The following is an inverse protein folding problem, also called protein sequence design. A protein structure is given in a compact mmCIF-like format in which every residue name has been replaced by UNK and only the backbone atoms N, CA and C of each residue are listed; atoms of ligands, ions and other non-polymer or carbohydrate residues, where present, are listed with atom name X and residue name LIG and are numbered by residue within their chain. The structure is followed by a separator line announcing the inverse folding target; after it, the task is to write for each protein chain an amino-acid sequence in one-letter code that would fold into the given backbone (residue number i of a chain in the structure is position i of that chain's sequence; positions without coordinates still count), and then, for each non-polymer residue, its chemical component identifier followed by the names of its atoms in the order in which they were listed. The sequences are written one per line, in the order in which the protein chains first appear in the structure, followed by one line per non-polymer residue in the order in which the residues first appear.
data_IF_866462736202
#
_entry.id   IF_866462736202
#
_cell.length_a   1.000
_cell.length_b   1.000
_cell.length_c   1.000
_cell.angle_alpha   90.00
_cell.angle_beta   90.00
_cell.angle_gamma   90.00
#
_symmetry.space_group_name_H-M   'P 1'
#
loop_
_entity.id
_entity.type
_entity.pdbx_description
1 polymer ?
#
# COMPACT_ATOMS: atom_id res chain seq x y z
N UNK A 1 -14.22 -11.01 -18.87
CA UNK A 1 -15.77 -10.77 -17.88
C UNK A 1 -15.72 -12.70 -17.84
N UNK A 2 -15.81 -12.48 -16.32
CA UNK A 2 -16.29 -13.95 -15.49
C UNK A 2 -17.69 -13.56 -14.42
N UNK A 3 -18.31 -14.28 -13.76
CA UNK A 3 -19.05 -14.49 -13.08
C UNK A 3 -18.28 -14.09 -11.33
N UNK A 4 -19.23 -13.97 -10.47
CA UNK A 4 -19.01 -13.56 -9.24
C UNK A 4 -18.87 -15.07 -8.88
N UNK A 5 -19.62 -15.50 -8.97
CA UNK A 5 -19.17 -17.49 -8.59
C UNK A 5 -18.07 -18.12 -9.65
N UNK A 6 -17.68 -17.83 -10.68
CA UNK A 6 -16.10 -17.83 -10.92
C UNK A 6 -15.28 -17.38 -9.75
N UNK A 7 -14.91 -16.05 -9.67
CA UNK A 7 -14.44 -15.76 -9.14
C UNK A 7 -13.82 -16.25 -7.56
N UNK A 8 -15.27 -16.22 -7.29
CA UNK A 8 -15.27 -17.33 -5.65
C UNK A 8 -14.97 -18.64 -5.59
N UNK A 9 -14.74 -18.61 -6.63
CA UNK A 9 -13.98 -20.26 -6.91
C UNK A 9 -12.59 -20.60 -6.95
N UNK A 10 -12.19 -19.57 -8.07
CA UNK A 10 -11.13 -20.24 -8.33
C UNK A 10 -10.04 -18.70 -8.46
N UNK A 11 -10.60 -17.97 -8.22
CA UNK A 11 -9.70 -16.16 -7.34
C UNK A 11 -9.00 -15.99 -9.20
N UNK A 12 -8.57 -14.44 -9.03
CA UNK A 12 -7.48 -14.16 -10.06
C UNK A 12 -6.76 -14.88 -10.05
N UNK A 13 -6.12 -15.53 -9.71
CA UNK A 13 -4.99 -16.74 -10.41
C UNK A 13 -5.51 -17.42 -11.17
N UNK A 14 -6.35 -18.11 -10.57
CA UNK A 14 -6.79 -19.31 -11.88
C UNK A 14 -7.66 -18.41 -13.05
N UNK A 15 -8.11 -17.73 -12.76
CA UNK A 15 -9.06 -16.88 -13.63
C UNK A 15 -8.07 -16.81 -15.10
N UNK A 16 -6.65 -15.69 -14.35
CA UNK A 16 -5.83 -15.17 -15.21
C UNK A 16 -5.19 -16.19 -15.93
N UNK A 17 -4.64 -17.59 -15.35
CA UNK A 17 -3.89 -18.99 -15.92
C UNK A 17 -5.40 -19.83 -17.18
N UNK A 18 -6.38 -20.10 -16.61
CA UNK A 18 -7.71 -20.24 -17.56
C UNK A 18 -7.35 -19.29 -18.85
N UNK A 19 -7.37 -17.80 -19.02
CA UNK A 19 -7.24 -17.32 -20.09
C UNK A 19 -5.74 -17.42 -21.02
N UNK A 20 -4.62 -17.41 -20.17
CA UNK A 20 -3.38 -17.67 -20.14
C UNK A 20 -3.92 -18.96 -21.59
N UNK A 21 -3.99 -19.62 -20.66
CA UNK A 21 -4.31 -21.54 -21.82
C UNK A 21 -4.99 -21.21 -22.81
N UNK A 22 -6.17 -20.26 -23.21
CA UNK A 22 -6.80 -20.01 -24.00
C UNK A 22 -5.78 -18.88 -25.18
N UNK A 23 -5.45 -18.00 -24.76
CA UNK A 23 -4.99 -17.60 -25.52
C UNK A 23 -3.34 -18.47 -26.66
N UNK A 24 -2.75 -19.39 -25.11
CA UNK A 24 -1.49 -19.70 -26.20
C UNK A 24 -2.42 -20.82 -26.94
N UNK A 25 -4.15 -21.48 -27.08
CA UNK A 25 -4.15 -22.52 -27.56
C UNK A 25 -5.01 -21.77 -29.10
N UNK A 26 -4.58 -20.41 -29.28
CA UNK A 26 -4.80 -19.83 -30.60
C UNK A 26 -3.71 -19.19 -30.79
N UNK A 27 -2.42 -19.47 -30.42
CA UNK A 27 -1.11 -19.58 -31.01
C UNK A 27 -0.43 -18.03 -30.30
N UNK A 28 -1.24 -17.67 -29.45
CA UNK A 28 -0.62 -16.09 -28.55
C UNK A 28 0.73 -16.52 -27.32
N UNK A 29 1.15 -15.50 -27.50
CA UNK A 29 2.04 -15.38 -26.42
C UNK A 29 2.20 -14.79 -25.05
N UNK A 30 0.60 -14.70 -24.21
CA UNK A 30 0.26 -14.07 -23.11
C UNK A 30 1.44 -14.45 -22.27
N UNK A 31 1.72 -13.28 -21.51
CA UNK A 31 2.35 -12.44 -20.15
C UNK A 31 1.17 -12.44 -18.66
N UNK A 32 1.22 -12.98 -18.08
CA UNK A 32 0.50 -13.15 -17.26
C UNK A 32 0.80 -12.16 -16.22
N UNK A 33 0.02 -10.61 -15.58
CA UNK A 33 0.64 -10.17 -14.40
C UNK A 33 -0.42 -10.20 -13.29
N UNK A 34 0.25 -11.02 -12.27
CA UNK A 34 -0.79 -10.77 -11.20
C UNK A 34 -1.33 -9.59 -10.66
N UNK A 35 -2.32 -9.59 -9.53
CA UNK A 35 -2.75 -8.32 -9.14
C UNK A 35 -1.60 -7.46 -8.04
N UNK A 36 -1.83 -6.27 -8.51
CA UNK A 36 -0.56 -5.41 -7.80
C UNK A 36 0.87 -5.58 -8.44
N UNK A 37 1.01 -6.42 -9.16
CA UNK A 37 1.95 -6.87 -9.45
C UNK A 37 3.28 -7.60 -8.68
N UNK A 38 1.75 -8.20 -7.79
CA UNK A 38 2.97 -8.44 -6.69
C UNK A 38 3.59 -10.25 -6.38
N UNK A 39 4.41 -10.61 -7.09
CA UNK A 39 5.20 -11.87 -7.01
C UNK A 39 6.69 -11.56 -7.05
N UNK A 40 7.62 -12.33 -6.81
CA UNK A 40 8.85 -12.15 -6.35
C UNK A 40 9.79 -11.59 -7.50
N UNK A 41 9.47 -11.37 -8.82
CA UNK A 41 9.90 -10.13 -9.49
C UNK A 41 9.27 -8.99 -9.57
N UNK A 42 8.31 -8.72 -8.60
CA UNK A 42 7.83 -7.27 -8.93
C UNK A 42 8.64 -6.52 -8.05
N UNK A 43 8.71 -7.76 -6.73
CA UNK A 43 9.17 -7.10 -5.46
C UNK A 43 10.48 -6.49 -5.55
N UNK A 44 11.44 -7.15 -6.48
CA UNK A 44 12.84 -6.67 -7.05
C UNK A 44 12.73 -4.99 -7.41
N UNK A 45 11.58 -4.32 -7.95
CA UNK A 45 11.05 -2.95 -7.64
C UNK A 45 11.07 -2.16 -6.39
N UNK A 46 11.35 -3.05 -5.97
CA UNK A 46 10.69 -2.23 -4.52
C UNK A 46 12.15 -2.56 -3.33
N UNK A 47 12.74 -3.25 -3.63
CA UNK A 47 14.45 -3.46 -3.11
C UNK A 47 15.11 -2.34 -3.51
N UNK A 48 14.81 -2.19 -5.11
CA UNK A 48 15.75 -1.21 -5.66
C UNK A 48 15.20 0.41 -5.20
N UNK A 49 14.13 0.16 -4.92
CA UNK A 49 13.56 1.71 -4.24
C UNK A 49 14.27 1.83 -3.11
N UNK A 50 14.47 0.79 -2.13
CA UNK A 50 15.13 0.88 -0.93
C UNK A 50 16.44 1.66 -0.86
N UNK A 51 17.04 0.75 -2.24
CA UNK A 51 18.64 2.02 -2.48
C UNK A 51 18.83 2.79 -2.77
N UNK A 52 17.67 3.05 -3.36
CA UNK A 52 18.02 4.71 -3.92
C UNK A 52 17.37 5.29 -2.66
N UNK A 53 16.71 5.28 -1.89
CA UNK A 53 16.25 5.77 -0.45
C UNK A 53 17.53 6.25 0.69
N UNK A 54 18.26 5.10 0.27
CA UNK A 54 19.55 4.57 1.33
C UNK A 54 20.15 6.12 0.93
N UNK A 55 20.43 6.64 -0.65
CA UNK A 55 21.11 7.68 -1.42
C UNK A 55 20.60 8.78 -0.80
N UNK A 56 19.23 8.75 -0.88
CA UNK A 56 18.39 9.89 -0.31
C UNK A 56 18.51 10.46 0.69
N UNK A 57 18.56 8.96 1.83
CA UNK A 57 18.91 9.60 3.32
C UNK A 57 20.20 9.55 3.65
N UNK A 58 21.49 9.29 3.16
CA UNK A 58 22.31 9.94 3.42
C UNK A 58 22.77 11.25 2.73
N UNK A 59 22.42 11.69 1.46
CA UNK A 59 22.27 13.13 1.25
C UNK A 59 21.63 13.95 2.19
N UNK A 60 20.07 13.82 2.83
CA UNK A 60 19.22 14.21 3.76
C UNK A 60 20.56 14.60 5.68
N UNK A 61 21.06 13.91 5.54
CA UNK A 61 21.53 13.39 6.91
C UNK A 61 22.96 14.56 6.57
N UNK A 62 23.86 14.63 5.80
CA UNK A 62 24.63 15.54 5.18
C UNK A 62 24.19 16.85 5.02
N UNK A 63 22.78 16.88 4.89
CA UNK A 63 22.10 18.33 5.33
C UNK A 63 21.73 18.76 6.71
N UNK A 64 22.35 18.10 7.35
CA UNK A 64 21.79 17.94 9.01
C UNK A 64 20.57 17.85 9.20
N UNK A 65 19.66 17.08 8.31
CA UNK A 65 17.98 16.95 8.75
C UNK A 65 18.34 15.85 9.76
N UNK A 66 16.89 15.54 10.61
CA UNK A 66 16.98 14.37 11.07
C UNK A 66 16.63 13.23 10.59
N UNK A 67 17.66 12.19 11.18
CA UNK A 67 17.14 10.56 10.83
C UNK A 67 15.76 10.15 10.71
N UNK A 68 15.38 9.29 9.41
CA UNK A 68 14.55 8.81 9.65
C UNK A 68 14.14 7.80 10.26
N UNK A 69 12.73 7.58 11.31
CA UNK A 69 13.03 6.24 12.01
C UNK A 69 12.13 5.63 11.99
N UNK A 70 10.91 5.84 11.28
CA UNK A 70 9.99 5.10 10.75
C UNK A 70 9.71 5.20 9.27
N UNK A 71 9.51 4.10 8.38
CA UNK A 71 8.95 4.03 7.22
C UNK A 71 7.76 3.12 7.24
N UNK A 72 6.09 4.52 6.48
CA UNK A 72 4.86 3.78 6.53
C UNK A 72 4.30 3.59 5.07
N UNK A 73 3.81 2.55 4.60
CA UNK A 73 3.06 2.52 3.76
C UNK A 73 2.01 2.01 3.62
N UNK A 74 0.96 2.09 2.46
CA UNK A 74 0.32 1.01 2.34
C UNK A 74 0.18 -0.12 2.09
N UNK A 75 -0.45 -1.46 2.56
CA UNK A 75 -0.52 -2.95 2.48
C UNK A 75 -1.42 -3.22 1.32
N UNK A 76 -1.97 -3.05 0.30
CA UNK A 76 -2.96 -4.18 -0.37
C UNK A 76 -2.93 -5.30 -1.30
N UNK A 77 -1.96 -5.86 -2.04
CA UNK A 77 -1.56 -7.10 -2.41
C UNK A 77 -0.50 -7.94 -1.82
N UNK A 78 0.41 -6.82 -1.12
CA UNK A 78 1.83 -6.89 -0.12
C UNK A 78 2.89 -6.86 -1.19
N UNK A 79 2.90 -6.89 -2.39
CA UNK A 79 4.29 -6.47 -3.36
C UNK A 79 5.24 -5.44 -2.95
N UNK A 80 4.46 -4.55 -2.73
CA UNK A 80 5.35 -3.43 -2.13
C UNK A 80 6.08 -3.53 -0.14
N UNK A 81 4.70 -4.55 0.46
CA UNK A 81 5.56 -4.75 1.73
C UNK A 81 6.78 -5.65 1.26
N UNK A 82 6.81 -6.59 0.88
CA UNK A 82 7.53 -7.50 0.54
C UNK A 82 9.12 -6.89 -0.18
N UNK A 83 8.69 -5.72 -0.78
CA UNK A 83 10.05 -4.98 -0.95
C UNK A 83 10.67 -4.32 -0.44
N UNK A 84 9.89 -3.62 0.37
CA UNK A 84 10.84 -2.49 1.30
C UNK A 84 11.10 -3.65 2.32
N UNK A 85 10.40 -4.42 2.92
CA UNK A 85 10.23 -4.79 4.10
C UNK A 85 12.08 -5.61 3.89
N UNK A 86 11.94 -6.25 2.87
CA UNK A 86 13.34 -7.05 2.53
C UNK A 86 14.47 -6.44 2.21
N UNK A 87 14.39 -5.07 1.85
CA UNK A 87 15.08 -4.10 0.95
C UNK A 87 15.78 -3.31 2.29
N UNK A 88 14.76 -3.14 3.50
CA UNK A 88 15.30 -2.44 4.09
C UNK A 88 16.25 -3.51 5.69
N UNK A 89 15.74 -4.58 5.46
CA UNK A 89 16.60 -5.87 5.93
C UNK A 89 17.34 -6.20 5.84
N UNK A 90 18.02 -6.02 4.23
CA UNK A 90 19.22 -6.21 3.58
C UNK A 90 20.40 -5.53 3.19
N UNK A 91 20.05 -3.40 3.76
CA UNK A 91 20.44 -2.57 3.37
C UNK A 91 21.37 -2.30 4.52
N UNK A 92 20.27 -2.66 6.15
CA UNK A 92 20.55 -2.86 6.92
C UNK A 92 20.25 -1.06 8.09
N UNK A 93 19.09 -0.49 6.90
CA UNK A 93 18.42 0.62 7.58
C UNK A 93 17.92 0.45 8.79
N UNK A 94 18.37 1.50 9.52
CA UNK A 94 17.22 0.93 11.16
C UNK A 94 16.15 1.62 11.25
N UNK A 95 15.41 1.60 10.53
CA UNK A 95 14.56 2.55 10.33
C UNK A 95 12.77 1.30 10.16
N UNK A 96 12.68 1.63 11.71
CA UNK A 96 10.92 0.19 11.27
C UNK A 96 10.24 0.47 9.91
N UNK A 97 10.29 -0.49 9.58
CA UNK A 97 8.81 -0.97 8.79
C UNK A 97 7.60 -1.17 8.64
N UNK A 98 6.76 -0.01 8.85
CA UNK A 98 5.03 -0.22 9.26
C UNK A 98 4.19 -0.23 7.31
N UNK A 99 3.41 -1.74 7.73
CA UNK A 99 2.67 -1.68 6.52
C UNK A 99 1.17 -1.39 7.19
N UNK A 100 0.22 -0.85 7.08
CA UNK A 100 -1.16 -0.49 6.65
C UNK A 100 -1.84 -1.54 5.96
N UNK A 101 -1.97 -2.88 5.96
CA UNK A 101 -3.49 -3.56 5.34
C UNK A 101 -4.71 -3.20 5.22
N UNK A 102 -4.93 -2.34 4.09
CA UNK A 102 -6.57 -2.03 3.54
C UNK A 102 -7.24 -2.77 2.52
N UNK A 103 -7.12 -4.43 2.50
CA UNK A 103 -7.99 -4.81 2.32
C UNK A 103 -8.40 -6.85 2.85
N UNK A 104 -7.22 -7.13 3.00
CA UNK A 104 -6.96 -7.94 3.59
C UNK A 104 -6.25 -8.07 5.33
N UNK A 105 -6.63 -9.34 5.94
CA UNK A 105 -5.60 -9.38 7.85
C UNK A 105 -4.26 -9.39 7.67
N UNK A 106 -3.62 -9.43 8.76
CA UNK A 106 -2.16 -9.24 8.72
C UNK A 106 -1.37 -10.57 8.88
N UNK A 107 -2.29 -11.67 9.17
CA UNK A 107 -2.00 -12.99 8.90
C UNK A 107 -1.51 -13.14 7.49
N UNK A 108 -2.72 -13.03 6.55
CA UNK A 108 -2.42 -13.25 5.68
C UNK A 108 -1.65 -12.10 4.43
N UNK A 109 -1.63 -11.19 4.98
CA UNK A 109 -0.21 -10.56 4.32
C UNK A 109 1.07 -11.04 4.48
N UNK A 110 1.04 -11.45 6.00
CA UNK A 110 2.82 -12.16 6.20
C UNK A 110 3.55 -13.43 5.43
N UNK A 111 2.10 -13.86 4.97
CA UNK A 111 2.20 -15.16 4.65
C UNK A 111 3.03 -14.90 3.30
N UNK A 112 1.86 -13.95 1.92
CA UNK A 112 2.21 -13.59 0.99
C UNK A 112 3.58 -12.94 1.03
N UNK A 113 3.51 -12.21 1.77
CA UNK A 113 5.24 -11.73 2.06
C UNK A 113 6.34 -12.33 1.83
N UNK A 114 5.90 -13.78 2.68
CA UNK A 114 7.20 -14.86 3.30
C UNK A 114 7.32 -15.37 1.95
N UNK A 115 6.00 -15.95 1.45
CA UNK A 115 6.69 -16.62 0.02
C UNK A 115 7.18 -16.26 -1.09
N UNK A 116 6.58 -14.78 -1.31
CA UNK A 116 7.62 -13.62 -2.43
C UNK A 116 9.00 -13.86 -2.15
N UNK A 117 9.05 -13.49 -0.56
CA UNK A 117 10.71 -13.56 0.01
C UNK A 117 11.28 -15.14 -0.19
N UNK A 118 10.49 -15.67 0.27
CA UNK A 118 11.20 -17.55 -0.27
C UNK A 118 11.16 -17.83 -1.51
N UNK A 119 10.63 -17.21 -2.41
CA UNK A 119 10.89 -17.42 -4.22
C UNK A 119 12.44 -16.28 -4.50
N UNK A 120 13.01 -15.46 -3.63
CA UNK A 120 13.74 -15.31 -3.88
C UNK A 120 15.21 -15.73 -3.14
N UNK A 121 14.60 -16.61 -2.09
CA UNK A 121 15.78 -17.02 -1.51
C UNK A 121 16.52 -16.23 -0.27
N UNK A 122 15.56 -15.39 0.32
CA UNK A 122 15.30 -14.64 1.44
C UNK A 122 15.22 -15.10 2.72
N UNK A 123 14.38 -15.98 2.14
CA UNK A 123 13.82 -17.38 3.94
C UNK A 123 13.01 -18.82 3.20
N UNK A 124 13.30 -19.32 4.26
CA UNK A 124 12.63 -20.96 4.07
C UNK A 124 11.30 -20.77 3.39
N UNK A 125 10.89 -21.51 2.68
CA UNK A 125 9.47 -22.10 1.43
C UNK A 125 8.34 -22.02 2.57
N UNK A 126 8.56 -22.65 3.88
CA UNK A 126 7.87 -23.26 4.97
C UNK A 126 7.80 -22.08 6.03
N UNK A 127 7.92 -21.56 6.04
CA UNK A 127 8.04 -20.27 7.20
C UNK A 127 7.55 -19.09 6.85
N UNK A 128 6.35 -18.80 6.97
CA UNK A 128 5.07 -17.82 7.06
C UNK A 128 5.44 -16.68 7.79
N UNK A 129 5.95 -16.76 8.77
CA UNK A 129 6.24 -15.93 9.87
C UNK A 129 7.67 -15.03 9.75
N UNK A 130 8.43 -15.58 8.73
CA UNK A 130 10.03 -15.13 8.44
C UNK A 130 9.56 -13.53 8.44
N UNK A 131 8.62 -13.05 7.63
CA UNK A 131 8.39 -11.74 7.48
C UNK A 131 8.29 -10.67 8.91
N UNK A 132 7.69 -11.45 10.02
CA UNK A 132 7.46 -11.13 11.28
C UNK A 132 8.57 -9.82 11.57
N UNK A 133 9.69 -10.39 11.51
CA UNK A 133 11.08 -9.37 11.99
C UNK A 133 11.69 -8.57 10.78
N UNK A 134 10.67 -8.60 9.92
CA UNK A 134 11.34 -7.14 8.63
C UNK A 134 10.09 -6.03 8.94
N UNK A 135 9.08 -6.35 9.32
CA UNK A 135 7.79 -5.28 9.18
C UNK A 135 6.93 -5.89 10.12
N UNK A 136 6.63 -4.58 10.63
CA UNK A 136 5.07 -4.50 11.49
C UNK A 136 3.43 -4.64 10.44
N UNK A 137 2.69 -4.81 10.53
CA UNK A 137 1.81 -4.95 9.29
C UNK A 137 0.31 -4.62 10.82
N UNK A 138 -0.23 -3.15 10.87
CA UNK A 138 -1.24 -2.79 11.27
C UNK A 138 -2.48 -2.96 9.87
N UNK A 139 -3.72 -3.45 11.00
CA UNK A 139 -5.00 -3.50 10.29
C UNK A 139 -5.94 -2.14 9.89
N UNK A 140 -5.92 -1.82 8.66
CA UNK A 140 -6.83 -0.85 8.33
C UNK A 140 -7.95 -1.13 7.52
N UNK A 141 -7.97 -2.17 7.27
CA UNK A 141 -9.33 -2.32 6.37
C UNK A 141 -10.78 -1.70 6.59
N UNK A 142 -11.01 -1.69 7.98
CA UNK A 142 -11.87 -1.30 8.72
C UNK A 142 -13.19 -1.73 7.95
N UNK A 143 -14.04 -1.18 7.12
CA UNK A 143 -15.91 -2.02 7.19
C UNK A 143 -15.04 -2.38 5.76
N UNK A 144 -14.38 -2.34 5.28
CA UNK A 144 -13.86 -3.10 3.79
C UNK A 144 -13.43 -2.68 2.95
N UNK A 145 -12.95 -3.44 1.62
CA UNK A 145 -11.99 -2.54 1.08
C UNK A 145 -12.65 -1.83 0.36
N UNK A 146 -11.87 -0.85 -0.49
CA UNK A 146 -12.63 0.86 -0.95
C UNK A 146 -13.67 0.98 -0.15
N UNK A 147 -14.03 0.58 1.17
CA UNK A 147 -15.07 1.38 1.69
C UNK A 147 -14.46 2.50 2.83
N UNK A 148 -14.95 3.46 2.51
CA UNK A 148 -13.97 4.89 3.30
C UNK A 148 -15.47 5.10 4.81
N UNK A 149 -14.99 5.54 5.74
CA UNK A 149 -16.00 6.03 6.56
C UNK A 149 -15.46 7.62 6.23
N UNK A 150 -16.42 8.30 6.69
CA UNK A 150 -16.49 10.28 6.96
C UNK A 150 -15.20 10.32 7.82
N UNK A 151 -14.84 9.52 8.89
CA UNK A 151 -13.61 10.08 9.60
C UNK A 151 -12.40 10.51 8.63
N UNK A 152 -12.33 8.76 8.03
CA UNK A 152 -11.34 8.71 6.49
C UNK A 152 -11.20 9.82 5.45
N UNK A 153 -12.40 10.17 5.33
CA UNK A 153 -12.49 10.96 4.42
C UNK A 153 -12.38 12.54 4.40
N UNK A 154 -12.88 12.68 5.95
CA UNK A 154 -12.17 14.05 6.68
C UNK A 154 -10.83 14.35 6.86
N UNK A 155 -9.97 12.62 7.00
CA UNK A 155 -8.57 13.58 7.12
C UNK A 155 -7.99 13.50 5.92
N UNK A 156 -8.60 12.47 5.01
CA UNK A 156 -7.77 12.75 3.44
C UNK A 156 -7.79 14.18 2.93
N UNK A 157 -9.31 14.71 3.17
CA UNK A 157 -9.40 16.17 2.63
C UNK A 157 -9.21 17.13 3.32
N UNK A 158 -8.78 17.18 4.88
CA UNK A 158 -7.40 18.05 6.03
C UNK A 158 -6.16 18.01 5.83
N UNK A 159 -5.60 16.59 5.17
CA UNK A 159 -4.43 16.34 4.66
C UNK A 159 -3.85 17.47 3.34
N UNK A 160 -5.35 17.18 2.74
CA UNK A 160 -4.41 17.44 1.28
C UNK A 160 -4.64 19.37 1.37
N UNK A 161 -5.66 19.97 2.38
CA UNK A 161 -5.58 21.30 2.57
C UNK A 161 -4.32 22.01 3.53
N UNK A 162 -4.20 21.07 4.28
CA UNK A 162 -2.64 21.53 4.80
C UNK A 162 -1.31 21.14 4.24
N UNK A 163 -1.65 20.60 3.74
CA UNK A 163 -0.18 19.51 2.98
C UNK A 163 0.33 20.07 1.73
N UNK A 164 -1.09 20.21 0.69
CA UNK A 164 -0.39 20.09 -0.60
C UNK A 164 -0.88 18.20 -0.89
N UNK A 165 -0.34 17.78 -0.45
CA UNK A 165 -0.41 16.28 -0.90
C UNK A 165 -1.98 15.47 -0.65
N UNK A 166 -2.28 15.28 -2.04
CA UNK A 166 -3.50 14.63 -2.29
C UNK A 166 -3.19 12.88 -2.21
N UNK A 167 -4.17 12.45 -1.21
CA UNK A 167 -3.75 10.65 -0.92
C UNK A 167 -5.36 10.45 -1.55
N UNK A 168 -5.51 8.83 -1.70
CA UNK A 168 -6.48 8.17 -2.08
C UNK A 168 -7.35 7.55 -0.66
N UNK A 169 -8.82 7.51 -1.16
CA UNK A 169 -9.50 6.93 0.00
C UNK A 169 -9.83 5.15 0.49
N UNK A 170 -8.82 4.98 -0.63
CA UNK A 170 -8.33 2.84 -0.91
C UNK A 170 -7.18 2.88 -0.09
N UNK A 171 -5.98 3.29 -0.53
CA UNK A 171 -5.02 3.20 -0.37
C UNK A 171 -3.99 3.86 0.31
N UNK A 172 -3.40 4.76 0.33
CA UNK A 172 -2.89 5.82 0.46
C UNK A 172 -2.95 6.50 1.84
N UNK A 173 -4.09 7.15 1.84
CA UNK A 173 -4.83 8.10 2.59
C UNK A 173 -5.67 7.61 3.85
N UNK A 174 -6.34 5.95 3.34
CA UNK A 174 -6.93 5.23 4.19
C UNK A 174 -5.80 4.22 5.37
N UNK A 175 -4.30 4.39 4.46
CA UNK A 175 -3.32 3.87 5.40
C UNK A 175 -2.66 4.71 6.22
N UNK A 176 -2.39 6.22 6.10
CA UNK A 176 -2.04 6.98 7.28
C UNK A 176 -2.94 7.41 7.44
N UNK A 177 -3.96 7.16 7.52
CA UNK A 177 -5.15 7.67 8.83
C UNK A 177 -5.64 6.87 9.91
N UNK A 178 -5.19 5.33 9.77
CA UNK A 178 -4.94 4.27 10.34
C UNK A 178 -3.48 4.04 11.12
N UNK A 179 -2.66 4.61 10.24
CA UNK A 179 -1.71 4.80 11.30
C UNK A 179 -1.63 5.87 12.13
N UNK A 180 -1.82 6.79 11.75
CA UNK A 180 -2.29 8.71 12.72
C UNK A 180 -2.73 7.76 13.85
N UNK A 181 -3.63 7.34 13.81
CA UNK A 181 -4.80 7.13 14.66
C UNK A 181 -4.30 6.04 15.68
N UNK A 182 -3.79 4.97 15.07
CA UNK A 182 -2.26 4.09 16.14
C UNK A 182 -1.55 4.69 16.79
N UNK A 183 -0.74 5.60 16.47
CA UNK A 183 0.06 6.77 16.68
C UNK A 183 -0.24 7.91 18.00
N UNK A 184 -1.22 7.78 17.59
CA UNK A 184 -2.12 8.68 19.00
C UNK A 184 -2.26 7.59 19.81
N UNK A 185 -2.70 6.31 19.94
CA UNK A 185 -2.80 5.94 20.60
C UNK A 185 -1.95 4.95 21.56
N UNK A 186 -0.32 5.37 20.94
CA UNK A 186 0.30 5.06 21.39
C UNK A 186 1.54 6.05 21.25
N UNK A 187 1.68 6.80 21.92
CA UNK A 187 2.42 8.14 21.91
C UNK A 187 3.60 7.94 22.14
N UNK A 188 4.10 7.27 23.65
CA UNK A 188 5.26 7.00 23.82
C UNK A 188 5.95 6.24 22.61
N UNK A 189 5.67 5.82 21.97
CA UNK A 189 6.54 4.77 21.01
C UNK A 189 6.86 5.60 19.68
N UNK A 190 6.02 6.70 19.24
CA UNK A 190 6.26 7.92 18.66
C UNK A 190 7.22 9.49 18.98
N UNK A 191 7.12 9.07 20.03
CA UNK A 191 7.59 10.74 20.65
C UNK A 191 8.61 11.57 19.99
N UNK A 192 9.52 10.79 19.59
CA UNK A 192 10.93 11.42 18.66
C UNK A 192 10.81 10.73 17.11
N UNK A 193 9.51 10.19 16.72
CA UNK A 193 9.76 9.71 15.37
C UNK A 193 9.65 10.64 14.59
N UNK A 194 10.79 10.41 13.57
CA UNK A 194 11.00 10.50 12.13
C UNK A 194 9.77 9.91 11.18
N UNK A 195 8.82 9.84 10.90
CA UNK A 195 8.35 9.64 9.62
C UNK A 195 8.71 9.54 8.26
N UNK A 196 8.98 8.64 7.77
CA UNK A 196 8.89 8.93 6.10
C UNK A 196 7.21 7.69 5.83
N UNK A 197 6.71 8.23 5.18
CA UNK A 197 5.31 7.99 3.97
C UNK A 197 5.70 7.59 3.01
N UNK A 198 5.40 6.21 2.51
CA UNK A 198 6.04 6.00 1.44
C UNK A 198 4.65 5.93 0.21
N UNK A 199 4.51 7.06 -0.52
CA UNK A 199 3.15 7.72 -1.57
C UNK A 199 3.49 6.86 -2.48
N UNK A 200 2.34 5.94 -2.47
CA UNK A 200 2.34 4.93 -4.03
C UNK A 200 1.61 5.40 -4.71
N UNK A 201 1.14 6.49 -4.91
CA UNK A 201 -0.12 6.97 -6.20
C UNK A 201 -1.60 6.66 -5.32
N UNK A 202 -2.16 6.54 -6.15
CA UNK A 202 -4.23 6.60 -6.18
C UNK A 202 -4.89 7.19 -6.02
N UNK A 203 -4.44 8.37 -6.73
CA UNK A 203 -4.55 9.94 -6.67
C UNK A 203 -6.29 9.48 -7.77
N UNK A 204 -6.67 8.78 -8.63
CA UNK A 204 -7.50 8.82 -9.42
C UNK A 204 -8.78 7.78 -8.98
N UNK A 205 -8.61 7.39 -7.65
CA UNK A 205 -9.72 6.89 -6.68
C UNK A 205 -10.48 7.70 -6.11
N UNK A 206 -9.62 8.65 -5.95
CA UNK A 206 -10.86 10.19 -5.56
C UNK A 206 -12.17 10.34 -6.78
N UNK A 207 -11.94 10.23 -7.33
CA UNK A 207 -12.87 10.35 -8.66
C UNK A 207 -13.93 9.45 -8.14
N UNK A 208 -14.16 8.09 -7.64
CA UNK A 208 -15.54 7.12 -6.99
C UNK A 208 -15.93 7.82 -5.74
N UNK A 209 -14.99 9.10 -5.43
CA UNK A 209 -15.38 9.79 -4.02
C UNK A 209 -16.08 11.05 -3.85
N UNK A 210 -15.87 11.39 -5.32
CA UNK A 210 -16.46 12.96 -5.52
C UNK A 210 -17.39 13.24 -4.95
N UNK A 211 -18.38 12.33 -4.74
CA UNK A 211 -19.99 13.58 -3.98
C UNK A 211 -19.42 13.22 -2.56
N UNK A 212 -19.33 12.28 -2.05
CA UNK A 212 -19.04 12.26 -0.42
C UNK A 212 -17.84 13.36 0.03
N UNK A 213 -16.93 13.62 -1.19
CA UNK A 213 -15.80 14.55 -0.53
C UNK A 213 -16.30 15.78 -1.10
N UNK A 214 -17.24 16.07 -1.68
CA UNK A 214 -18.06 17.61 -1.97
C UNK A 214 -18.82 17.83 -1.04
N UNK A 215 -19.50 16.91 0.05
CA UNK A 215 -20.15 17.28 0.60
C UNK A 215 -19.58 17.52 2.40
N UNK A 216 -18.30 17.22 2.20
CA UNK A 216 -16.91 17.29 3.53
C UNK A 216 -16.89 18.85 2.87
N UNK A 217 -16.82 19.37 1.95
CA UNK A 217 -16.25 20.90 1.63
C UNK A 217 -17.15 21.60 2.23
N UNK A 218 -16.58 23.23 2.67
CA UNK A 218 -17.51 24.08 3.47
C UNK A 218 -18.35 24.56 2.78
N UNK A 219 -19.70 24.98 2.89
CA UNK A 219 -20.54 25.61 2.27
C UNK A 219 -20.29 27.02 0.88
N UNK A 220 -20.40 26.19 0.15
CA UNK A 220 -19.78 27.92 -1.50
C UNK A 220 -18.14 27.46 -1.99
N UNK A 221 -17.36 26.47 -1.38
CA UNK A 221 -16.21 26.62 -1.74
C UNK A 221 -16.60 26.06 -3.00
N UNK A 222 -17.56 25.06 -3.28
CA UNK A 222 -17.30 24.36 -4.55
C UNK A 222 -19.07 24.72 -5.28
N UNK A 223 -19.08 25.30 -6.69
CA UNK A 223 -20.11 25.21 -7.05
C UNK A 223 -20.49 25.16 -8.60
N UNK A 224 -21.48 24.14 -8.77
CA UNK A 224 -21.72 23.24 -9.82
C UNK A 224 -22.60 24.67 -10.52
N UNK A 225 -22.04 24.80 -11.60
CA UNK A 225 -21.91 25.81 -12.83
C UNK A 225 -23.29 24.47 -13.64
N UNK A 226 -24.61 24.76 -13.42
CA UNK A 226 -25.47 24.87 -14.48
C UNK A 226 -25.69 25.39 -15.44
N UNK A 227 -25.07 24.83 -16.74
CA UNK A 227 -25.14 25.71 -18.18
C UNK A 227 -26.46 25.09 -18.88
N UNK A 228 -27.82 26.20 -18.62
CA UNK A 228 -28.67 25.76 -20.10
C UNK A 228 -28.69 25.69 -20.97
N UNK A 229 -29.16 24.95 -21.97
CA UNK A 229 -28.89 24.35 -23.48
C UNK A 229 -29.49 25.33 -23.97
#
# INVERSE_FOLDING_TARGET
TCTVGEYQRVGSPGLTAALAEQLRAQGKKPYVIPVGGSNALGTWGYIEAVRELEAQLADRAAAGLPEVTHIVFACGSGGTAAGLALGAHLSGLKAKVHGVGVCDTPDIFYADIAAMAAELGACAKDDPDAARGWLSLAQGKNTGYAQSTPEELAFIRDLCFESGVLTDPVYSGKALYHFVEGAKAAPEEFRDAHILFWHTGGQFGMAEKEEQLLELLPPGQCRRLVVQP
#
